data_IF_892001786360
#
_entry.id   IF_892001786360
#
_cell.length_a   1.000
_cell.length_b   1.000
_cell.length_c   1.000
_cell.angle_alpha   90.00
_cell.angle_beta   90.00
_cell.angle_gamma   90.00
#
_symmetry.space_group_name_H-M   'P 1'
#
loop_
_entity.id
_entity.type
_entity.pdbx_description
1 polymer ?
#
# COMPACT_ATOMS: atom_id res chain seq x y z
N UNK A 1 9.02 33.61 -9.79
CA UNK A 1 8.22 33.72 -9.08
C UNK A 1 7.08 33.00 -8.61
N UNK A 2 7.15 31.78 -10.02
CA UNK A 2 5.86 31.30 -10.51
C UNK A 2 6.25 29.70 -10.95
N UNK A 3 7.42 28.77 -10.89
CA UNK A 3 7.55 27.78 -11.06
C UNK A 3 7.96 26.79 -9.77
N UNK A 4 7.64 27.13 -8.75
CA UNK A 4 8.30 26.06 -7.97
C UNK A 4 6.64 25.37 -7.25
N UNK A 5 5.75 25.44 -7.97
CA UNK A 5 4.46 24.53 -7.50
C UNK A 5 3.88 23.37 -7.92
N UNK A 6 4.80 23.04 -9.06
CA UNK A 6 4.31 21.65 -9.58
C UNK A 6 5.59 20.33 -9.31
N UNK A 7 5.26 20.02 -8.62
CA UNK A 7 6.79 18.80 -7.87
C UNK A 7 6.45 17.99 -6.79
N UNK A 8 5.48 18.19 -5.96
CA UNK A 8 4.86 17.70 -4.85
C UNK A 8 3.21 16.91 -5.07
N UNK A 9 2.75 17.45 -6.35
CA UNK A 9 1.53 16.66 -6.37
C UNK A 9 1.04 15.92 -7.83
N UNK A 10 2.27 14.77 -7.63
CA UNK A 10 2.12 13.99 -9.11
C UNK A 10 0.96 12.73 -8.95
N UNK A 11 0.58 13.10 -7.70
CA UNK A 11 -0.67 12.57 -7.51
C UNK A 11 -1.87 14.16 -7.99
N UNK A 12 -0.97 14.28 -8.53
CA UNK A 12 -2.20 15.65 -9.06
C UNK A 12 -3.40 15.37 -10.04
N UNK A 13 -4.52 15.18 -9.78
CA UNK A 13 -5.62 15.47 -10.62
C UNK A 13 -4.96 16.50 -11.79
N UNK A 14 -5.04 16.27 -12.52
CA UNK A 14 -4.48 16.82 -14.11
C UNK A 14 -5.77 17.70 -13.82
N UNK A 15 -5.67 19.05 -13.12
CA UNK A 15 -7.08 20.21 -13.47
C UNK A 15 -6.46 20.22 -15.05
N UNK A 16 -6.89 19.51 -15.66
CA UNK A 16 -6.78 20.00 -17.47
C UNK A 16 -8.04 20.18 -17.06
N UNK A 17 -8.80 21.05 -17.08
CA UNK A 17 -9.74 21.35 -17.76
C UNK A 17 -10.47 20.47 -18.22
N UNK A 18 -11.21 19.64 -17.43
CA UNK A 18 -12.07 18.22 -18.26
C UNK A 18 -13.44 18.65 -19.53
N UNK A 19 -12.55 18.92 -19.97
CA UNK A 19 -13.63 19.28 -21.76
C UNK A 19 -14.34 17.82 -21.14
N UNK A 20 -15.61 18.23 -21.17
CA UNK A 20 -16.65 17.19 -21.38
C UNK A 20 -16.88 17.13 -22.86
N UNK A 21 -16.48 15.55 -23.24
CA UNK A 21 -16.70 15.84 -24.93
C UNK A 21 -18.59 15.84 -24.87
N UNK A 22 -18.96 16.14 -26.19
CA UNK A 22 -20.60 16.20 -25.94
C UNK A 22 -21.10 14.70 -26.96
N UNK A 23 -20.60 13.91 -26.98
CA UNK A 23 -20.80 12.24 -27.14
C UNK A 23 -20.28 11.53 -26.49
N UNK A 24 -20.33 10.08 -26.18
CA UNK A 24 -20.01 9.05 -25.66
C UNK A 24 -18.83 8.83 -26.59
N UNK A 25 -19.15 8.78 -28.27
CA UNK A 25 -17.96 8.18 -29.12
C UNK A 25 -16.83 8.85 -29.35
N UNK A 26 -16.90 10.26 -29.07
CA UNK A 26 -15.53 11.20 -28.80
C UNK A 26 -15.07 11.23 -27.44
N UNK A 27 -15.22 11.24 -26.01
CA UNK A 27 -15.37 10.55 -25.08
C UNK A 27 -14.55 9.24 -25.14
N UNK A 28 -14.80 7.77 -25.88
CA UNK A 28 -14.30 6.97 -25.94
C UNK A 28 -12.83 6.99 -27.33
N UNK A 29 -13.10 7.80 -27.79
CA UNK A 29 -11.86 7.99 -28.81
C UNK A 29 -10.66 8.67 -28.61
N UNK A 30 -11.32 9.49 -27.68
CA UNK A 30 -10.14 10.66 -26.75
C UNK A 30 -9.80 9.71 -24.95
N UNK A 31 -9.91 8.74 -25.18
CA UNK A 31 -9.06 8.01 -23.85
C UNK A 31 -7.90 7.75 -23.93
N UNK A 32 -7.37 7.70 -22.73
CA UNK A 32 -6.28 6.89 -22.50
C UNK A 32 -5.86 5.66 -22.64
N UNK A 33 -5.18 4.90 -23.21
CA UNK A 33 -4.34 3.92 -23.20
C UNK A 33 -3.57 3.63 -22.17
N UNK A 34 -3.08 2.83 -21.16
CA UNK A 34 -1.90 2.45 -20.36
C UNK A 34 -1.66 1.12 -20.72
N UNK A 35 -0.33 0.62 -20.43
CA UNK A 35 -0.02 -0.61 -20.03
C UNK A 35 1.55 -0.54 -19.81
N UNK A 36 1.87 -2.02 -19.47
CA UNK A 36 3.04 -2.50 -18.94
C UNK A 36 3.38 -3.99 -19.07
N UNK A 37 4.66 -3.86 -19.32
CA UNK A 37 5.06 -5.37 -19.27
C UNK A 37 6.35 -4.87 -18.56
N UNK A 38 6.63 -6.39 -17.79
CA UNK A 38 7.92 -6.37 -16.46
C UNK A 38 8.32 -8.09 -16.67
N UNK A 39 9.35 -8.00 -17.08
CA UNK A 39 10.14 -9.50 -16.14
C UNK A 39 10.94 -9.61 -14.69
N UNK A 40 9.84 -9.96 -13.81
CA UNK A 40 9.92 -9.75 -12.52
C UNK A 40 10.49 -10.80 -11.93
N UNK A 41 11.70 -10.96 -10.99
CA UNK A 41 11.41 -11.98 -9.96
C UNK A 41 11.87 -11.37 -8.30
N UNK A 42 12.06 -12.51 -7.62
CA UNK A 42 11.51 -12.69 -6.15
C UNK A 42 12.55 -13.33 -5.73
N UNK A 43 13.51 -13.68 -4.57
CA UNK A 43 14.44 -14.20 -3.62
C UNK A 43 14.27 -13.96 -2.48
N UNK A 44 13.57 -14.89 -1.68
CA UNK A 44 13.85 -15.06 0.20
C UNK A 44 14.91 -15.74 0.10
N UNK A 45 15.34 -15.91 1.22
CA UNK A 45 16.52 -16.61 1.83
C UNK A 45 16.79 -16.27 3.14
N UNK A 46 16.58 -17.58 4.04
CA UNK A 46 15.83 -17.94 5.87
C UNK A 46 17.46 -17.68 5.83
N UNK A 47 18.19 -17.17 7.11
CA UNK A 47 19.17 -17.41 7.69
C UNK A 47 19.17 -18.81 8.35
N UNK A 48 20.60 -19.38 8.40
CA UNK A 48 20.63 -20.89 8.56
C UNK A 48 20.32 -20.98 10.10
N UNK A 49 20.68 -20.22 10.63
CA UNK A 49 20.88 -19.97 12.45
C UNK A 49 18.73 -20.45 13.58
N UNK A 50 18.17 -20.29 12.35
CA UNK A 50 16.90 -20.37 12.88
C UNK A 50 15.88 -20.98 12.14
N UNK A 51 16.56 -22.04 10.90
CA UNK A 51 15.72 -22.93 10.51
C UNK A 51 15.09 -24.16 10.63
N UNK A 52 16.09 -24.38 12.50
CA UNK A 52 15.76 -25.81 13.07
C UNK A 52 14.87 -25.40 13.61
N UNK A 53 13.99 -23.95 14.21
CA UNK A 53 13.31 -23.69 14.91
C UNK A 53 11.83 -23.25 14.52
N UNK A 54 12.34 -22.97 13.50
CA UNK A 54 11.01 -22.01 12.04
C UNK A 54 10.43 -23.50 11.37
N UNK A 55 11.51 -24.42 11.03
CA UNK A 55 11.38 -25.63 10.26
C UNK A 55 9.86 -26.41 10.84
N UNK A 56 9.55 -26.62 11.94
CA UNK A 56 8.20 -27.74 12.55
C UNK A 56 7.32 -26.71 12.53
N UNK A 57 7.40 -25.18 12.38
CA UNK A 57 5.89 -24.10 12.15
C UNK A 57 6.07 -23.87 10.66
N UNK A 58 6.98 -23.68 10.14
CA UNK A 58 6.87 -23.52 8.51
C UNK A 58 6.39 -25.01 7.46
N UNK A 59 6.92 -26.07 8.49
CA UNK A 59 6.54 -27.10 7.84
C UNK A 59 4.73 -27.59 7.34
N UNK A 60 4.65 -27.29 8.79
CA UNK A 60 2.78 -26.74 8.92
C UNK A 60 2.18 -26.30 7.90
N UNK A 61 3.03 -25.26 7.24
CA UNK A 61 2.45 -24.35 6.01
C UNK A 61 3.54 -24.90 5.02
N UNK A 62 3.94 -25.63 4.73
CA UNK A 62 4.85 -26.06 3.49
C UNK A 62 6.10 -25.07 3.09
N UNK A 63 6.85 -24.43 4.22
CA UNK A 63 8.37 -24.10 3.52
C UNK A 63 9.07 -23.97 4.45
N UNK A 64 9.78 -25.10 3.90
CA UNK A 64 11.47 -25.61 3.90
C UNK A 64 12.40 -24.92 3.23
N UNK A 65 11.94 -23.74 3.26
CA UNK A 65 13.39 -22.70 3.29
C UNK A 65 13.69 -21.77 2.11
N UNK A 66 14.31 -21.51 1.39
CA UNK A 66 14.50 -19.94 0.96
C UNK A 66 13.68 -20.55 -0.26
N UNK A 67 12.71 -19.38 -0.42
CA UNK A 67 12.13 -19.40 -2.05
C UNK A 67 12.57 -18.33 -3.00
N UNK A 68 12.13 -18.41 -3.93
CA UNK A 68 12.52 -18.06 -5.43
C UNK A 68 11.42 -18.02 -6.89
N UNK A 69 11.97 -16.92 -7.73
CA UNK A 69 10.99 -17.21 -8.60
C UNK A 69 11.20 -16.25 -9.84
N UNK A 70 11.30 -16.63 -10.69
CA UNK A 70 11.10 -15.80 -12.38
C UNK A 70 9.93 -15.40 -13.05
N UNK A 71 9.03 -14.35 -13.13
CA UNK A 71 7.87 -14.32 -14.02
C UNK A 71 7.58 -13.29 -15.16
N UNK A 72 7.15 -13.66 -16.00
CA UNK A 72 6.78 -12.67 -16.58
C UNK A 72 5.12 -12.02 -16.46
N UNK A 73 5.13 -10.78 -16.41
CA UNK A 73 3.23 -10.00 -16.89
C UNK A 73 3.03 -9.15 -17.54
N UNK A 74 1.98 -8.73 -17.45
CA UNK A 74 1.18 -7.79 -18.38
C UNK A 74 0.11 -7.11 -18.15
N UNK A 75 0.55 -5.97 -17.77
CA UNK A 75 -1.24 -4.86 -17.22
C UNK A 75 -1.20 -4.13 -18.65
N UNK A 76 -2.63 -4.27 -18.69
CA UNK A 76 -3.29 -3.15 -19.89
C UNK A 76 -4.33 -2.29 -19.18
N UNK A 77 -4.47 -1.07 -19.68
CA UNK A 77 -6.03 -0.79 -18.86
C UNK A 77 -6.20 0.88 -20.21
N UNK A 78 -7.33 0.58 -20.17
CA UNK A 78 -7.86 1.95 -20.57
C UNK A 78 -8.71 2.75 -19.71
N UNK A 79 -9.05 4.13 -19.69
CA UNK A 79 -10.06 5.24 -18.88
C UNK A 79 -10.54 6.05 -19.89
N UNK A 80 -11.59 6.10 -20.64
CA UNK A 80 -12.23 6.72 -21.64
C UNK A 80 -12.48 8.58 -20.92
N UNK A 81 -12.36 9.67 -21.92
CA UNK A 81 -12.70 10.85 -21.72
C UNK A 81 -13.72 10.96 -20.87
N UNK A 82 -13.88 12.21 -20.30
CA UNK A 82 -15.56 12.53 -19.68
C UNK A 82 -16.52 13.03 -20.48
N UNK A 83 -17.76 12.36 -20.77
CA UNK A 83 -19.07 12.74 -21.41
C UNK A 83 -19.88 12.92 -20.05
N UNK A 84 -19.68 14.10 -20.69
CA UNK A 84 -20.85 15.37 -19.63
C UNK A 84 -19.52 15.24 -18.33
N UNK A 85 -19.89 14.84 -16.70
CA UNK A 85 -19.41 14.66 -16.00
C UNK A 85 -18.67 13.39 -15.70
N UNK A 86 -19.16 12.18 -16.56
CA UNK A 86 -18.67 10.74 -16.21
C UNK A 86 -17.79 10.20 -17.43
N UNK A 87 -16.85 9.71 -16.77
CA UNK A 87 -16.07 8.80 -17.81
C UNK A 87 -15.65 6.99 -17.24
N UNK A 88 -15.79 5.90 -17.76
CA UNK A 88 -15.28 4.55 -17.55
C UNK A 88 -14.06 4.20 -17.49
N UNK A 89 -13.43 3.62 -16.51
CA UNK A 89 -12.40 2.88 -16.60
C UNK A 89 -12.34 1.21 -16.81
N UNK A 90 -11.57 0.24 -17.61
CA UNK A 90 -11.38 -0.89 -17.81
C UNK A 90 -9.61 -1.37 -17.40
N UNK A 91 -9.16 -2.27 -16.59
CA UNK A 91 -7.69 -2.60 -16.54
C UNK A 91 -7.62 -4.69 -16.50
N UNK A 92 -6.81 -5.03 -16.74
CA UNK A 92 -6.83 -6.18 -16.10
C UNK A 92 -5.12 -6.46 -16.42
N UNK A 93 -4.68 -7.52 -15.37
CA UNK A 93 -3.16 -7.93 -15.41
C UNK A 93 -2.99 -9.39 -15.42
N UNK A 94 -2.18 -10.14 -16.12
CA UNK A 94 -1.96 -11.79 -16.33
C UNK A 94 -0.40 -11.26 -16.11
N UNK A 95 -0.31 -12.83 -15.28
CA UNK A 95 1.18 -13.32 -14.82
C UNK A 95 1.58 -14.30 -15.52
N UNK A 96 2.57 -15.37 -15.48
CA UNK A 96 2.87 -16.27 -16.03
C UNK A 96 4.39 -16.89 -15.44
N UNK A 97 4.67 -17.47 -14.51
CA UNK A 97 6.14 -17.49 -13.82
C UNK A 97 6.72 -19.10 -15.20
N UNK A 98 8.17 -18.51 -15.38
CA UNK A 98 9.02 -18.99 -16.06
C UNK A 98 9.99 -20.05 -15.34
N UNK A 99 10.52 -19.66 -14.22
CA UNK A 99 11.14 -20.51 -13.45
C UNK A 99 10.73 -20.26 -12.14
N UNK A 100 10.69 -21.09 -11.07
CA UNK A 100 10.47 -21.44 -9.58
C UNK A 100 11.55 -22.19 -9.18
N UNK A 101 12.47 -21.83 -8.29
CA UNK A 101 13.66 -22.63 -6.91
C UNK A 101 12.45 -23.95 -6.53
N UNK A 102 11.46 -23.91 -6.08
CA UNK A 102 10.72 -25.46 -5.85
C UNK A 102 9.57 -25.19 -6.83
N UNK A 103 9.73 -26.45 -7.65
CA UNK A 103 8.14 -26.54 -8.65
C UNK A 103 7.24 -27.52 -8.03
N UNK A 104 7.34 -27.90 -7.09
CA UNK A 104 6.35 -28.93 -6.66
C UNK A 104 6.00 -28.56 -5.31
N UNK A 105 5.72 -27.52 -5.17
CA UNK A 105 5.43 -26.83 -3.84
C UNK A 105 4.14 -27.31 -3.75
N UNK A 106 2.99 -27.72 -2.32
CA UNK A 106 2.09 -27.73 -1.84
C UNK A 106 1.22 -26.56 -1.75
N UNK A 107 1.59 -26.17 -3.19
CA UNK A 107 0.08 -24.82 -3.32
C UNK A 107 -0.95 -24.96 -3.97
N UNK A 108 -2.12 -23.88 -3.57
CA UNK A 108 -3.14 -24.01 -4.13
C UNK A 108 -3.50 -24.51 -5.76
N UNK A 109 -2.20 -24.06 -6.31
CA UNK A 109 -2.20 -24.22 -8.13
C UNK A 109 -1.34 -25.42 -8.64
N UNK A 110 -0.11 -25.50 -7.44
CA UNK A 110 0.68 -26.40 -8.29
C UNK A 110 1.79 -25.61 -8.62
N UNK A 111 2.12 -24.62 -8.79
CA UNK A 111 2.25 -23.85 -9.76
C UNK A 111 4.09 -23.23 -8.73
N UNK A 112 4.52 -23.78 -8.24
CA UNK A 112 5.46 -23.76 -7.44
C UNK A 112 5.65 -22.83 -6.45
N UNK A 113 6.78 -21.38 -6.22
CA UNK A 113 6.93 -20.37 -5.07
C UNK A 113 6.26 -19.17 -5.71
N UNK A 114 6.35 -19.14 -6.76
CA UNK A 114 5.08 -18.42 -7.42
C UNK A 114 3.77 -18.33 -7.38
N UNK A 115 3.30 -19.36 -7.19
CA UNK A 115 1.80 -19.43 -7.14
C UNK A 115 1.85 -19.40 -5.62
N UNK A 116 2.63 -19.44 -4.96
CA UNK A 116 2.35 -19.13 -3.31
C UNK A 116 2.59 -17.39 -3.44
N UNK A 117 3.90 -16.69 -3.55
CA UNK A 117 4.35 -15.24 -3.18
C UNK A 117 3.68 -14.17 -4.14
N UNK A 118 3.23 -14.66 -5.52
CA UNK A 118 3.36 -13.53 -6.50
C UNK A 118 1.44 -13.97 -6.50
N UNK A 119 0.78 -14.90 -6.95
CA UNK A 119 -0.65 -15.15 -7.29
C UNK A 119 -1.37 -16.20 -6.55
N UNK A 120 -2.08 -16.51 -5.90
CA UNK A 120 -2.97 -17.35 -4.95
C UNK A 120 -3.54 -18.46 -6.09
N UNK A 121 -4.47 -18.45 -7.00
CA UNK A 121 -5.13 -18.98 -7.77
C UNK A 121 -4.91 -18.58 -9.45
N UNK A 122 -5.35 -17.35 -9.87
CA UNK A 122 -5.61 -16.74 -10.68
C UNK A 122 -4.35 -16.26 -11.13
N UNK A 123 -3.81 -16.36 -12.77
CA UNK A 123 -2.53 -16.11 -13.50
C UNK A 123 -3.47 -14.65 -14.49
N UNK A 124 -4.56 -14.66 -14.47
CA UNK A 124 -5.21 -13.50 -15.09
C UNK A 124 -6.57 -12.68 -13.95
N UNK A 125 -6.48 -11.62 -13.96
CA UNK A 125 -7.03 -10.45 -13.33
C UNK A 125 -7.67 -9.51 -13.63
N UNK A 126 -8.73 -8.99 -13.70
CA UNK A 126 -9.67 -7.91 -13.82
C UNK A 126 -9.34 -6.87 -12.90
N UNK A 127 -8.42 -5.69 -13.07
CA UNK A 127 -7.44 -5.11 -12.12
C UNK A 127 -8.37 -3.50 -12.04
N UNK A 128 -9.08 -3.02 -12.83
CA UNK A 128 -9.83 -1.47 -12.62
C UNK A 128 -11.30 -2.13 -13.55
N UNK A 129 -12.51 -1.52 -12.92
CA UNK A 129 -13.34 -1.71 -13.63
C UNK A 129 -14.68 -0.59 -12.66
N UNK A 130 -14.55 0.51 -13.35
CA UNK A 130 -15.50 1.76 -12.32
C UNK A 130 -15.74 2.59 -13.40
N UNK A 131 -16.66 2.94 -13.15
CA UNK A 131 -17.36 4.71 -13.24
C UNK A 131 -16.97 5.78 -12.67
N UNK A 132 -17.00 6.41 -12.93
CA UNK A 132 -16.29 7.65 -12.01
C UNK A 132 -17.27 8.94 -12.49
N UNK A 133 -17.69 9.96 -11.66
CA UNK A 133 -18.20 11.09 -11.54
C UNK A 133 -17.16 12.14 -11.08
N UNK A 134 -17.52 13.27 -11.64
CA UNK A 134 -16.81 14.69 -11.33
C UNK A 134 -17.15 15.77 -11.81
N UNK A 135 -17.15 16.64 -11.23
CA UNK A 135 -17.90 18.15 -11.76
C UNK A 135 -17.15 18.77 -10.64
N UNK A 136 -16.25 18.78 -10.75
CA UNK A 136 -14.79 20.07 -10.04
C UNK A 136 -14.97 19.87 -8.39
N UNK A 137 -15.84 19.72 -7.99
CA UNK A 137 -15.96 20.00 -6.51
C UNK A 137 -15.99 18.40 -5.44
N UNK A 138 -17.21 17.80 -6.03
CA UNK A 138 -17.24 16.22 -5.83
C UNK A 138 -17.06 15.18 -6.89
N UNK A 139 -16.02 14.08 -6.55
CA UNK A 139 -15.80 13.30 -6.69
C UNK A 139 -16.47 11.66 -6.44
N UNK A 140 -17.25 11.03 -7.22
CA UNK A 140 -17.75 9.55 -6.90
C UNK A 140 -17.30 8.62 -8.04
N UNK A 141 -16.79 7.56 -7.32
CA UNK A 141 -16.15 6.29 -8.06
C UNK A 141 -17.00 5.45 -7.33
N UNK A 142 -17.23 4.19 -8.11
CA UNK A 142 -18.25 3.04 -8.07
C UNK A 142 -17.26 1.93 -9.10
N UNK A 143 -17.16 0.69 -8.27
CA UNK A 143 -16.98 -0.37 -9.29
C UNK A 143 -15.57 -0.96 -8.20
N UNK A 144 -14.60 -1.49 -9.37
CA UNK A 144 -13.32 -1.68 -8.90
C UNK A 144 -12.15 -0.83 -9.15
N UNK A 145 -11.98 -0.09 -8.05
CA UNK A 145 -10.54 0.46 -8.41
C UNK A 145 -9.73 0.64 -6.81
N UNK A 146 -8.57 1.01 -6.96
CA UNK A 146 -7.58 1.43 -5.79
C UNK A 146 -8.19 2.96 -4.87
N UNK A 147 -8.75 2.59 -3.54
CA UNK A 147 -8.98 3.69 -3.19
C UNK A 147 -7.88 4.48 -2.55
N UNK A 148 -8.17 5.96 -2.64
CA UNK A 148 -6.83 6.84 -2.24
C UNK A 148 -6.86 6.86 -1.10
N UNK A 149 -6.58 5.87 0.11
CA UNK A 149 -6.93 6.31 1.61
C UNK A 149 -5.94 5.36 1.96
N UNK A 150 -4.65 6.36 3.13
CA UNK A 150 -3.61 5.87 3.62
C UNK A 150 -3.45 4.16 4.16
N UNK A 151 -4.89 3.82 4.99
CA UNK A 151 -4.91 2.65 5.56
C UNK A 151 -5.39 1.28 4.67
N UNK A 152 -5.84 1.42 3.53
CA UNK A 152 -6.12 0.92 2.53
C UNK A 152 -5.19 1.26 1.06
N UNK A 153 -4.48 0.41 0.23
CA UNK A 153 -3.66 0.08 -0.28
C UNK A 153 -3.95 -0.59 -1.58
N UNK A 154 -4.98 -1.49 -1.35
CA UNK A 154 -5.51 -2.58 -2.54
C UNK A 154 -6.44 -2.41 -3.37
N UNK A 155 -6.46 -3.39 -4.32
CA UNK A 155 -7.77 -3.15 -5.20
C UNK A 155 -9.35 -2.95 -4.90
N UNK A 156 -10.17 -2.67 -4.88
CA UNK A 156 -11.31 -2.66 -3.91
C UNK A 156 -12.54 -2.67 -4.60
N UNK A 157 -13.31 -3.30 -4.49
CA UNK A 157 -14.74 -3.52 -5.09
C UNK A 157 -15.97 -3.02 -4.26
N UNK A 158 -16.13 -1.33 -4.41
CA UNK A 158 -17.02 -0.41 -3.53
C UNK A 158 -17.05 1.02 -4.21
N UNK A 159 -17.86 1.87 -3.56
CA UNK A 159 -18.39 3.00 -3.86
C UNK A 159 -17.03 4.30 -3.03
N UNK A 160 -16.73 5.20 -3.82
CA UNK A 160 -15.90 5.97 -3.04
C UNK A 160 -16.37 7.43 -3.24
N UNK A 161 -16.19 8.66 -2.39
CA UNK A 161 -17.07 9.90 -3.08
C UNK A 161 -15.94 10.52 -1.53
N UNK A 162 -16.11 11.62 -2.83
CA UNK A 162 -14.95 13.13 -2.17
C UNK A 162 -15.36 14.23 -2.53
N UNK A 163 -16.05 15.31 -1.59
CA UNK A 163 -16.65 16.33 -1.78
C UNK A 163 -15.56 17.68 -1.10
N UNK A 164 -15.06 18.79 -1.46
CA UNK A 164 -14.25 19.68 -1.86
C UNK A 164 -14.91 20.75 -1.63
N UNK A 165 -16.52 20.96 -1.98
CA UNK A 165 -17.09 22.81 -1.74
C UNK A 165 -17.20 22.97 -0.66
N UNK A 166 -16.48 23.12 0.55
CA UNK A 166 -16.06 23.65 1.56
C UNK A 166 -14.70 24.37 1.25
N UNK A 167 -14.53 25.12 1.58
CA UNK A 167 -12.97 26.14 1.01
C UNK A 167 -12.46 25.39 2.20
N UNK A 168 -12.35 25.52 3.41
CA UNK A 168 -10.88 24.46 3.95
C UNK A 168 -11.33 22.99 4.52
N UNK A 169 -12.29 22.53 4.29
CA UNK A 169 -12.91 21.32 4.51
C UNK A 169 -12.99 20.03 3.45
N UNK A 170 -12.59 19.14 3.25
CA UNK A 170 -12.53 17.99 2.20
C UNK A 170 -13.43 16.86 3.50
N UNK A 171 -14.74 16.36 2.74
CA UNK A 171 -15.11 15.43 3.14
C UNK A 171 -14.97 13.94 2.72
N UNK A 172 -14.61 12.76 2.73
CA UNK A 172 -14.23 11.71 2.05
C UNK A 172 -15.26 10.66 3.09
N UNK A 173 -15.49 9.83 1.90
CA UNK A 173 -16.21 8.40 2.27
C UNK A 173 -15.67 7.22 1.11
N UNK A 174 -16.16 5.65 1.98
CA UNK A 174 -15.79 5.31 1.28
C UNK A 174 -16.48 3.60 1.81
N UNK A 175 -17.56 2.97 0.79
CA UNK A 175 -17.76 1.72 1.42
C UNK A 175 -17.35 0.62 0.09
N UNK A 176 -16.35 -0.49 0.68
CA UNK A 176 -15.97 -1.80 0.34
C UNK A 176 -16.31 -3.10 0.91
N UNK A 177 -17.07 -3.97 -0.27
CA UNK A 177 -16.93 -5.18 0.23
C UNK A 177 -16.23 -6.18 -0.19
N UNK A 178 -15.26 -6.15 -0.89
CA UNK A 178 -14.14 -7.15 -1.57
C UNK A 178 -13.18 -6.70 -2.07
N UNK A 179 -11.85 -7.17 -1.88
CA UNK A 179 -10.76 -6.77 -2.27
C UNK A 179 -9.50 -7.42 -2.47
N UNK A 180 -9.05 -7.36 -3.29
CA UNK A 180 -7.81 -8.25 -3.73
C UNK A 180 -6.48 -6.95 -4.17
N UNK A 181 -5.28 -7.80 -4.72
CA UNK A 181 -3.68 -7.41 -4.91
C UNK A 181 -3.80 -7.65 -6.41
N UNK A 182 -3.79 -6.38 -7.27
CA UNK A 182 -3.21 -6.30 -8.73
C UNK A 182 -2.40 -5.44 -9.06
N UNK A 183 -1.04 -5.72 -8.60
CA UNK A 183 -0.07 -5.00 -9.26
C UNK A 183 1.41 -5.77 -9.85
N UNK A 184 2.38 -5.06 -10.54
CA UNK A 184 3.48 -6.12 -11.13
C UNK A 184 4.24 -6.87 -10.19
N UNK A 185 3.99 -6.40 -8.53
CA UNK A 185 4.76 -7.50 -7.99
C UNK A 185 4.16 -8.73 -7.14
N UNK A 186 2.41 -8.36 -7.36
CA UNK A 186 1.81 -9.57 -6.88
C UNK A 186 0.83 -8.81 -6.80
N UNK A 187 -0.03 -10.19 -7.25
CA UNK A 187 -1.40 -10.82 -7.54
C UNK A 187 -2.40 -11.38 -6.60
N UNK A 188 -3.51 -11.23 -6.14
CA UNK A 188 -4.26 -12.23 -5.23
C UNK A 188 -5.85 -11.75 -5.87
N UNK A 189 -6.81 -13.12 -5.36
CA UNK A 189 -7.59 -13.32 -5.73
C UNK A 189 -8.68 -11.79 -4.94
N UNK A 190 -9.70 -11.88 -5.07
CA UNK A 190 -10.57 -10.96 -4.58
C UNK A 190 -11.57 -11.25 -3.50
N UNK A 191 -11.32 -11.27 -2.62
CA UNK A 191 -12.38 -11.84 -0.98
C UNK A 191 -13.14 -10.82 -0.22
N UNK A 192 -14.32 -10.98 0.14
CA UNK A 192 -14.92 -10.60 1.08
C UNK A 192 -13.97 -9.71 2.06
N UNK A 193 -14.25 -8.31 2.16
CA UNK A 193 -13.29 -7.65 3.17
C UNK A 193 -14.17 -8.48 5.04
N UNK A 194 -15.70 -8.82 4.67
CA UNK A 194 -15.70 -9.33 6.12
C UNK A 194 -16.61 -10.22 5.91
N UNK A 195 -15.69 -11.59 6.23
CA UNK A 195 -16.14 -13.10 6.08
C UNK A 195 -17.90 -13.15 6.59
N UNK A 196 -18.26 -12.33 7.50
CA UNK A 196 -19.05 -12.37 8.92
C UNK A 196 -20.45 -11.29 8.76
N UNK A 197 -20.56 -10.66 7.79
CA UNK A 197 -21.51 -10.20 7.52
C UNK A 197 -21.41 -9.55 5.94
N UNK A 198 -22.90 -9.28 5.60
CA UNK A 198 -22.82 -9.41 4.29
C UNK A 198 -22.57 -7.22 3.81
N UNK A 199 -22.28 -6.76 4.66
CA UNK A 199 -21.78 -5.52 4.73
C UNK A 199 -20.16 -5.36 5.22
N UNK A 200 -19.51 -4.84 4.08
CA UNK A 200 -17.78 -5.33 3.98
C UNK A 200 -17.49 -4.17 5.49
N UNK A 201 -16.66 -2.98 4.54
CA UNK A 201 -16.29 -1.78 5.59
C UNK A 201 -16.00 -0.65 4.98
N UNK A 202 -16.55 0.34 5.61
CA UNK A 202 -17.18 1.65 5.85
C UNK A 202 -16.02 2.55 6.39
N UNK A 203 -15.99 4.11 5.45
CA UNK A 203 -14.87 4.87 6.12
C UNK A 203 -15.53 5.67 6.02
N UNK A 204 -15.50 6.66 7.21
CA UNK A 204 -16.30 8.40 6.69
C UNK A 204 -14.74 9.26 7.29
N UNK A 205 -14.18 9.94 6.65
CA UNK A 205 -13.29 11.26 7.32
C UNK A 205 -13.29 12.47 6.68
N UNK A 206 -13.05 13.34 8.12
CA UNK A 206 -13.21 14.70 7.91
C UNK A 206 -11.62 15.39 7.47
N UNK A 207 -11.00 15.99 6.66
CA UNK A 207 -9.73 16.66 6.49
C UNK A 207 -9.90 18.46 6.63
N UNK A 208 -9.48 19.10 7.84
CA UNK A 208 -9.57 20.60 7.68
C UNK A 208 -8.23 20.79 7.50
N UNK A 209 -8.16 21.98 7.22
CA UNK A 209 -6.78 22.60 6.12
C UNK A 209 -7.09 24.03 7.10
N UNK A 210 -6.49 24.01 8.57
CA UNK A 210 -5.89 25.30 8.91
C UNK A 210 -5.45 26.55 7.88
N UNK A 211 -4.33 25.84 7.08
CA UNK A 211 -3.75 26.53 6.25
C UNK A 211 -3.49 25.35 5.26
N UNK A 212 -2.98 25.82 4.02
CA UNK A 212 -2.69 24.84 2.91
C UNK A 212 -1.25 24.02 3.36
N UNK A 213 -0.81 24.69 4.16
CA UNK A 213 0.52 23.27 4.60
C UNK A 213 0.15 22.76 6.08
N UNK A 214 -1.06 22.83 6.70
CA UNK A 214 -0.90 22.70 8.17
C UNK A 214 -2.67 22.13 7.72
N UNK A 215 -2.48 20.95 8.16
CA UNK A 215 -4.26 20.29 8.20
C UNK A 215 -4.35 19.11 9.50
N UNK A 216 -5.55 19.29 9.67
CA UNK A 216 -5.91 17.92 10.85
C UNK A 216 -7.15 16.98 10.43
N UNK A 217 -6.73 15.98 10.18
CA UNK A 217 -7.39 15.20 9.78
C UNK A 217 -8.32 13.97 11.12
N UNK A 218 -9.71 13.55 10.73
CA UNK A 218 -10.70 12.69 11.70
C UNK A 218 -11.29 11.77 10.63
N UNK A 219 -11.05 10.45 11.18
CA UNK A 219 -11.34 9.70 10.18
C UNK A 219 -12.28 8.59 11.11
N UNK A 220 -13.39 7.58 10.36
CA UNK A 220 -13.76 6.10 11.34
C UNK A 220 -13.23 5.40 10.76
N UNK A 221 -13.41 4.25 10.68
CA UNK A 221 -14.15 2.68 10.34
C UNK A 221 -14.74 2.34 10.92
N UNK A 222 -15.21 1.24 10.06
CA UNK A 222 -16.84 0.59 10.62
C UNK A 222 -17.03 -1.16 9.83
N UNK A 223 -16.91 -1.93 10.16
CA UNK A 223 -16.83 -3.31 9.92
C UNK A 223 -17.93 -4.16 11.28
N UNK A 224 -18.98 -4.55 10.33
CA UNK A 224 -19.93 -5.31 11.59
C UNK A 224 -19.23 -6.06 12.36
N UNK A 225 -19.38 -6.78 12.96
CA UNK A 225 -18.82 -7.83 13.87
C UNK A 225 -17.39 -7.61 14.16
N UNK A 226 -17.01 -7.44 13.51
CA UNK A 226 -15.27 -7.37 13.39
C UNK A 226 -14.45 -6.11 14.51
N UNK A 227 -14.91 -5.00 13.95
CA UNK A 227 -14.34 -3.41 14.69
C UNK A 227 -15.32 -1.87 14.13
N UNK A 228 -14.76 -1.29 15.23
CA UNK A 228 -14.96 0.09 15.00
C UNK A 228 -13.75 0.83 15.09
N UNK A 229 -13.73 1.56 14.21
CA UNK A 229 -12.01 2.60 14.66
C UNK A 229 -12.23 4.05 14.83
N UNK A 230 -11.46 4.92 15.22
CA UNK A 230 -11.53 6.22 15.52
C UNK A 230 -10.25 6.57 15.37
N UNK A 231 -10.01 8.11 14.68
CA UNK A 231 -8.46 7.87 14.32
C UNK A 231 -8.90 9.19 14.03
N UNK A 232 -7.58 10.16 14.45
CA UNK A 232 -6.74 11.38 13.78
C UNK A 232 -5.42 11.41 13.86
N UNK A 233 -5.39 12.59 12.63
CA UNK A 233 -3.94 12.95 12.06
C UNK A 233 -3.94 14.22 12.04
N UNK A 234 -2.73 14.90 12.86
CA UNK A 234 -2.02 16.16 12.00
C UNK A 234 -0.40 16.29 11.30
N UNK A 235 -0.61 16.93 9.91
CA UNK A 235 0.31 17.13 9.47
C UNK A 235 0.92 18.42 9.51
N UNK A 236 2.15 19.05 9.45
CA UNK A 236 2.54 20.24 9.32
C UNK A 236 3.79 20.12 8.41
N UNK A 237 3.72 20.83 7.30
CA UNK A 237 5.04 21.64 6.36
C UNK A 237 5.25 22.79 6.33
N UNK A 238 6.53 23.33 6.71
CA UNK A 238 7.02 24.49 6.30
C UNK A 238 8.02 24.24 5.00
N UNK A 239 7.90 25.13 4.20
CA UNK A 239 9.15 25.38 3.16
C UNK A 239 9.80 26.72 2.75
N UNK A 240 10.99 26.54 2.87
CA UNK A 240 11.61 27.38 2.56
C UNK A 240 12.38 27.14 1.50
N UNK A 241 12.97 28.54 0.73
CA UNK A 241 13.08 28.90 -0.64
C UNK A 241 14.01 27.25 -1.24
N UNK A 242 14.71 26.63 -0.90
CA UNK A 242 15.42 24.91 -1.43
C UNK A 242 15.35 24.39 -0.17
N UNK A 243 14.55 24.17 0.86
CA UNK A 243 14.52 23.39 1.36
C UNK A 243 13.29 23.22 2.12
N UNK A 244 12.62 22.17 2.95
CA UNK A 244 11.18 21.61 3.65
C UNK A 244 11.67 21.05 5.05
N UNK A 245 11.01 21.39 6.03
CA UNK A 245 10.80 21.08 6.96
C UNK A 245 9.11 20.34 7.53
N UNK A 246 8.97 19.27 8.05
CA UNK A 246 7.60 19.29 8.51
C UNK A 246 7.78 17.84 9.61
N UNK A 247 6.58 18.11 10.00
CA UNK A 247 6.08 16.75 11.28
C UNK A 247 4.69 16.38 10.80
N UNK A 248 4.47 14.74 11.43
CA UNK A 248 2.70 14.32 11.02
C UNK A 248 2.75 13.67 12.63
N UNK A 249 1.81 13.61 13.02
CA UNK A 249 1.64 12.60 14.15
C UNK A 249 0.15 12.48 14.28
N UNK A 250 -0.20 10.54 14.44
CA UNK A 250 -1.83 10.59 14.39
C UNK A 250 -1.99 9.29 15.62
N UNK A 251 -3.27 8.96 16.03
CA UNK A 251 -3.70 8.08 16.87
C UNK A 251 -4.72 7.41 16.04
N UNK A 252 -5.01 6.26 16.57
CA UNK A 252 -6.00 5.60 16.01
C UNK A 252 -6.27 4.10 17.43
N UNK A 253 -7.67 4.66 17.34
CA UNK A 253 -8.74 3.85 18.84
C UNK A 253 -9.45 2.66 18.12
N UNK A 254 -8.84 1.44 18.64
CA UNK A 254 -10.69 0.62 17.66
C UNK A 254 -11.21 -0.34 18.92
N UNK A 255 -12.63 -0.27 19.19
CA UNK A 255 -13.35 -1.48 19.47
C UNK A 255 -13.62 -2.32 18.82
N UNK A 256 -13.32 -3.53 19.54
CA UNK A 256 -13.19 -4.89 19.13
C UNK A 256 -14.68 -5.66 18.99
N UNK A 257 -15.29 -5.96 17.95
CA UNK A 257 -16.46 -6.81 17.90
C UNK A 257 -16.21 -8.21 18.62
N UNK A 258 -17.36 -9.20 17.96
CA UNK A 258 -17.53 -10.39 18.60
C UNK A 258 -16.91 -11.38 17.68
N UNK A 259 -16.23 -10.94 16.35
CA UNK A 259 -15.95 -11.82 15.64
C UNK A 259 -14.38 -11.04 15.17
N UNK A 260 -13.21 -10.98 16.47
CA UNK A 260 -12.05 -11.02 16.17
C UNK A 260 -11.24 -11.86 15.81
N UNK A 261 -9.89 -11.73 15.52
CA UNK A 261 -8.92 -13.11 15.04
C UNK A 261 -8.18 -13.58 16.20
N UNK A 262 -8.24 -14.81 16.30
CA UNK A 262 -7.96 -15.36 17.19
C UNK A 262 -6.51 -14.89 18.07
N UNK A 263 -5.73 -14.42 19.27
CA UNK A 263 -4.77 -13.95 19.66
C UNK A 263 -4.75 -12.26 19.57
N UNK A 264 -5.92 -11.64 19.31
CA UNK A 264 -6.21 -9.92 19.73
C UNK A 264 -7.20 -9.66 20.68
N UNK A 265 -6.92 -8.74 21.44
CA UNK A 265 -7.27 -8.59 22.87
C UNK A 265 -8.09 -6.91 22.37
N UNK A 266 -9.40 -6.67 23.27
CA UNK A 266 -10.32 -5.89 23.12
C UNK A 266 -9.28 -4.61 22.88
N UNK A 267 -9.84 -3.36 22.22
CA UNK A 267 -9.62 -2.22 22.52
C UNK A 267 -8.33 -1.82 22.34
N UNK A 268 -7.70 -1.84 20.85
CA UNK A 268 -6.35 -1.46 20.55
C UNK A 268 -6.09 -0.15 20.22
N UNK A 269 -5.05 0.25 20.30
CA UNK A 269 -4.58 1.83 19.73
C UNK A 269 -3.23 1.58 19.05
N UNK A 270 -2.86 2.47 18.28
CA UNK A 270 -1.99 2.87 17.43
C UNK A 270 -1.22 3.99 17.65
N UNK A 271 -0.44 4.82 17.87
CA UNK A 271 0.33 6.28 17.82
C UNK A 271 1.73 6.40 17.16
N UNK A 272 1.84 7.55 16.14
CA UNK A 272 2.75 7.43 15.24
C UNK A 272 3.19 8.80 15.24
N UNK A 273 4.37 9.57 15.14
CA UNK A 273 5.12 10.53 14.89
C UNK A 273 6.14 10.62 13.93
N UNK A 274 6.40 11.56 12.86
CA UNK A 274 7.15 11.33 12.28
C UNK A 274 7.86 12.71 11.72
N UNK A 275 9.34 13.12 11.71
CA UNK A 275 9.76 14.12 11.83
C UNK A 275 10.56 14.20 10.09
N UNK A 276 10.34 15.35 9.13
CA UNK A 276 11.41 14.40 7.81
C UNK A 276 11.73 16.62 7.63
N UNK A 277 13.20 16.36 7.06
CA UNK A 277 13.74 17.49 6.07
C UNK A 277 13.70 17.56 5.44
N UNK A 278 14.10 18.30 4.29
CA UNK A 278 13.82 17.45 2.67
C UNK A 278 14.33 19.30 1.89
N UNK A 279 15.13 18.54 0.65
CA UNK A 279 15.62 19.68 -0.28
C UNK A 279 14.90 18.95 -1.55
N UNK A 280 15.28 19.92 -2.74
CA UNK A 280 14.15 19.16 -4.25
C UNK A 280 14.55 17.86 -4.56
N UNK A 281 15.90 17.44 -4.35
CA UNK A 281 16.15 16.26 -4.60
C UNK A 281 16.48 15.27 -3.42
N UNK A 282 16.55 15.57 -2.01
CA UNK A 282 16.67 14.38 -1.08
C UNK A 282 15.82 14.68 0.12
N UNK A 283 15.15 14.07 0.27
CA UNK A 283 14.36 14.11 1.92
C UNK A 283 15.27 12.88 3.11
N UNK A 284 14.98 13.41 4.07
CA UNK A 284 15.57 12.58 5.51
C UNK A 284 14.23 12.34 6.12
N UNK A 285 13.65 11.02 7.02
CA UNK A 285 13.30 11.43 7.67
C UNK A 285 13.12 10.28 9.25
N UNK A 286 12.44 10.57 10.48
CA UNK A 286 12.78 9.49 11.75
C UNK A 286 11.17 9.67 11.89
N UNK A 287 10.93 8.86 12.64
CA UNK A 287 9.98 8.36 13.28
C UNK A 287 9.77 7.45 14.64
N UNK A 288 8.56 7.01 15.47
CA UNK A 288 8.13 6.62 16.07
C UNK A 288 6.83 5.69 16.14
N UNK A 289 6.60 4.61 16.22
CA UNK A 289 5.27 3.91 16.60
C UNK A 289 4.65 3.48 17.27
N UNK A 290 3.97 3.36 18.23
CA UNK A 290 3.81 2.34 19.14
C UNK A 290 2.02 2.13 19.19
N UNK A 291 2.53 0.91 19.81
CA UNK A 291 0.94 -0.01 19.76
C UNK A 291 0.91 -0.58 21.71
N UNK A 292 -0.64 -0.68 21.31
CA UNK A 292 -0.64 -0.64 23.09
C UNK A 292 -0.48 -1.81 23.27
N UNK A 293 -0.72 -2.24 24.92
CA UNK A 293 -0.94 -3.85 25.30
C UNK A 293 -2.03 -4.66 24.49
N UNK A 294 -3.05 -3.91 24.39
CA UNK A 294 -4.01 -4.91 23.35
C UNK A 294 -3.58 -4.97 22.35
N UNK A 295 -3.49 -6.24 21.40
CA UNK A 295 -2.41 -5.78 20.11
C UNK A 295 -3.66 -5.43 18.71
N UNK A 296 -2.79 -4.73 18.08
CA UNK A 296 -3.33 -3.67 16.67
C UNK A 296 -4.73 -3.79 16.67
N UNK A 297 -5.14 -2.63 15.88
CA UNK A 297 -6.14 -2.44 15.17
C UNK A 297 -6.38 -2.91 14.17
N UNK A 298 -7.51 -2.64 13.15
CA UNK A 298 -8.24 -2.88 11.76
C UNK A 298 -6.66 -4.13 11.15
N UNK A 299 -7.63 -5.14 12.28
CA UNK A 299 -6.67 -6.52 11.21
C UNK A 299 -7.87 -7.30 10.39
N UNK A 300 -8.01 -6.38 9.82
CA UNK A 300 -8.75 -7.35 7.95
C UNK A 300 -7.74 -7.16 7.49
N UNK A 301 -7.63 -7.96 6.10
CA UNK A 301 -7.09 -8.46 4.86
C UNK A 301 -6.97 -7.35 4.15
N UNK A 302 -8.13 -6.35 4.15
CA UNK A 302 -7.93 -5.04 3.75
C UNK A 302 -6.95 -3.81 3.82
N UNK A 303 -6.45 -3.81 5.21
CA UNK A 303 -5.99 -2.56 6.02
C UNK A 303 -5.02 -2.60 5.77
N UNK A 304 -4.08 -1.59 5.28
CA UNK A 304 -2.63 -1.39 5.22
C UNK A 304 -1.86 -1.34 6.18
N UNK A 305 -0.50 -1.29 6.55
CA UNK A 305 0.00 -0.54 7.37
C UNK A 305 0.94 1.10 6.98
N UNK A 306 0.12 1.66 6.44
CA UNK A 306 0.81 2.96 6.29
C UNK A 306 1.36 4.01 6.90
N UNK A 307 1.65 3.69 7.62
CA UNK A 307 2.60 4.54 8.82
C UNK A 307 3.53 3.62 9.14
N UNK A 308 3.85 2.42 8.88
CA UNK A 308 5.20 1.61 8.54
C UNK A 308 5.78 2.14 7.68
N UNK A 309 7.08 2.44 7.71
CA UNK A 309 8.38 2.73 6.66
C UNK A 309 8.72 1.70 5.68
N UNK A 310 8.56 0.22 6.23
CA UNK A 310 9.18 -0.89 5.72
C UNK A 310 7.93 -1.99 4.96
N UNK A 311 9.13 -2.36 3.62
CA UNK A 311 8.08 -2.80 2.62
C UNK A 311 7.25 -3.70 2.96
N UNK A 312 6.08 -3.92 2.36
CA UNK A 312 5.18 -4.85 2.51
C UNK A 312 5.80 -6.38 2.73
N UNK A 313 6.81 -6.82 2.08
CA UNK A 313 7.11 -7.85 2.07
C UNK A 313 8.19 -8.84 3.60
N UNK A 314 8.63 -7.07 4.44
CA UNK A 314 8.91 -7.29 5.68
C UNK A 314 8.40 -7.99 6.68
N UNK A 315 8.89 -7.36 7.77
CA UNK A 315 9.06 -8.33 8.92
C UNK A 315 7.13 -8.33 9.45
N UNK A 316 6.78 -8.70 10.55
CA UNK A 316 5.34 -8.22 11.33
C UNK A 316 5.01 -7.08 10.68
N UNK A 317 3.97 -6.41 10.46
CA UNK A 317 3.15 -5.28 10.51
C UNK A 317 2.88 -4.35 11.95
N UNK A 318 3.70 -3.59 12.35
CA UNK A 318 3.91 -3.13 13.53
C UNK A 318 2.50 -2.66 14.54
N UNK A 319 1.20 -2.42 13.91
CA UNK A 319 0.35 -2.32 14.13
C UNK A 319 -0.71 -3.78 14.32
N UNK A 320 0.10 -4.68 14.34
CA UNK A 320 -0.69 -6.00 14.62
C UNK A 320 -0.17 -6.47 15.71
N UNK A 321 0.74 -5.89 16.40
CA UNK A 321 1.82 -6.54 17.11
C UNK A 321 1.30 -5.83 18.29
N UNK A 322 1.72 -6.64 19.94
CA UNK A 322 1.05 -6.26 21.37
C UNK A 322 2.15 -5.22 21.48
N UNK A 323 2.28 -4.12 22.31
CA UNK A 323 3.41 -3.85 23.01
C UNK A 323 3.99 -3.10 22.46
N UNK A 324 4.02 -2.73 20.75
CA UNK A 324 5.15 -3.06 19.43
C UNK A 324 5.65 -1.28 19.73
N UNK A 325 6.68 -1.33 19.64
CA UNK A 325 7.79 0.27 19.26
C UNK A 325 8.76 -0.03 18.48
N UNK A 326 8.64 0.80 17.57
CA UNK A 326 9.28 0.89 16.33
C UNK A 326 10.05 2.58 16.35
N UNK A 327 11.52 2.42 16.35
CA UNK A 327 11.94 3.73 15.83
C UNK A 327 12.84 3.48 14.64
N UNK A 328 12.78 4.34 13.66
CA UNK A 328 13.09 4.37 12.22
C UNK A 328 13.72 5.55 11.86
N UNK A 329 14.59 5.46 10.45
CA UNK A 329 14.59 6.16 10.12
C UNK A 329 15.02 6.11 8.48
N UNK A 330 14.78 7.03 7.91
CA UNK A 330 14.29 6.95 6.34
C UNK A 330 15.32 7.97 5.51
N UNK A 331 16.00 7.60 4.75
CA UNK A 331 16.14 8.70 3.40
C UNK A 331 15.73 8.36 2.07
N UNK A 332 15.42 9.42 1.54
CA UNK A 332 14.46 9.37 0.10
C UNK A 332 15.87 10.11 -0.93
N UNK A 333 16.40 9.73 -2.10
CA UNK A 333 17.19 10.43 -3.04
C UNK A 333 16.12 9.95 -4.71
N UNK A 334 16.07 11.75 -4.99
CA UNK A 334 15.11 10.93 -6.48
C UNK A 334 15.93 12.44 -7.14
N UNK A 335 17.10 12.17 -7.99
CA UNK A 335 17.95 12.66 -8.89
C UNK A 335 17.56 12.21 -10.68
N UNK A 336 16.78 13.16 -11.22
CA UNK A 336 17.03 13.00 -12.49
C UNK A 336 16.11 11.34 -13.02
N UNK A 337 16.72 10.09 -13.55
CA UNK A 337 16.24 9.21 -13.42
C UNK A 337 16.26 7.82 -12.24
N UNK A 338 17.03 8.39 -11.26
CA UNK A 338 17.13 7.35 -10.05
C UNK A 338 16.16 8.20 -8.79
N UNK A 339 15.85 7.09 -8.63
CA UNK A 339 15.34 7.05 -7.36
C UNK A 339 15.76 5.93 -6.53
N UNK A 340 15.81 6.60 -5.23
CA UNK A 340 16.83 5.56 -4.08
C UNK A 340 15.81 6.29 -2.94
N UNK A 341 16.27 4.65 -2.11
CA UNK A 341 15.37 5.17 -0.61
C UNK A 341 16.07 3.69 0.20
N UNK A 342 16.27 4.22 1.56
CA UNK A 342 16.75 3.52 2.53
C UNK A 342 16.46 4.07 4.05
N UNK A 343 16.19 2.78 3.83
CA UNK A 343 15.05 2.52 5.89
C UNK A 343 15.86 2.14 6.42
N UNK A 344 16.32 2.04 7.88
CA UNK A 344 16.30 1.31 8.76
C UNK A 344 15.50 1.70 10.43
N UNK A 345 15.77 0.40 10.36
CA UNK A 345 14.76 0.65 12.09
C UNK A 345 14.77 -0.97 13.24
N UNK A 346 14.07 -0.08 14.52
CA UNK A 346 14.30 -1.18 15.15
C UNK A 346 12.82 -1.56 15.79
N UNK A 347 12.81 -2.84 16.25
CA UNK A 347 11.08 -2.59 16.78
C UNK A 347 10.99 -3.54 17.83
N UNK A 348 10.43 -3.37 18.91
CA UNK A 348 10.31 -4.22 20.01
C UNK A 348 9.01 -4.72 20.29
N UNK A 349 8.92 -5.98 20.24
CA UNK A 349 7.62 -6.34 20.82
C UNK A 349 7.64 -6.94 22.18
N UNK A 350 6.14 -6.61 22.80
CA UNK A 350 5.89 -7.03 23.89
C UNK A 350 7.98 -7.07 24.86
N UNK A 351 7.94 -7.65 25.68
CA UNK A 351 8.98 -7.50 26.67
C UNK A 351 10.43 -8.25 26.42
N UNK A 352 10.44 -9.00 25.87
CA UNK A 352 11.75 -9.73 25.22
C UNK A 352 11.94 -10.14 23.80
N UNK A 353 10.97 -9.24 22.51
CA UNK A 353 11.31 -9.69 21.07
C UNK A 353 11.77 -8.56 20.23
N UNK A 354 12.80 -8.73 19.66
CA UNK A 354 13.48 -7.39 18.68
C UNK A 354 13.41 -8.10 17.70
N UNK A 355 12.82 -6.77 16.24
CA UNK A 355 13.33 -6.93 15.08
C UNK A 355 14.11 -5.72 14.82
N UNK A 356 15.78 -5.48 13.70
CA UNK A 356 15.85 -4.83 12.94
C UNK A 356 15.71 -5.22 11.59
N UNK A 357 15.69 -4.44 10.89
CA UNK A 357 15.05 -4.00 9.75
C UNK A 357 16.02 -3.27 8.36
N UNK A 358 16.09 -3.47 7.32
CA UNK A 358 16.77 -2.59 6.67
C UNK A 358 16.24 -3.09 5.28
N UNK A 359 15.57 -1.82 4.55
CA UNK A 359 15.09 -1.72 3.57
C UNK A 359 15.71 -0.74 2.50
N UNK A 360 16.55 -1.38 1.17
CA UNK A 360 16.63 -0.38 0.22
C UNK A 360 16.25 -0.76 -1.03
N UNK A 361 16.04 0.22 -1.57
CA UNK A 361 14.91 0.05 -3.00
C UNK A 361 15.52 1.46 -3.68
N UNK A 362 16.06 0.83 -5.43
CA UNK A 362 16.23 1.88 -6.40
C UNK A 362 15.48 1.36 -7.61
N UNK A 363 14.95 2.86 -8.05
CA UNK A 363 14.17 2.78 -9.66
C UNK A 363 15.38 3.43 -10.26
N UNK A 364 15.46 3.34 -11.61
CA UNK A 364 16.08 3.56 -12.78
C UNK A 364 16.00 3.92 -13.96
N UNK A 365 15.68 4.67 -14.46
CA UNK A 365 15.07 5.55 -15.46
C UNK A 365 16.03 5.21 -17.17
N UNK A 366 16.08 3.92 -17.70
CA UNK A 366 16.74 4.03 -18.61
C UNK A 366 16.69 4.81 -19.79
N UNK A 367 14.91 4.49 -19.81
CA UNK A 367 14.24 5.46 -21.52
C UNK A 367 13.21 5.93 -20.45
N UNK A 368 12.34 6.83 -21.34
CA UNK A 368 10.67 7.41 -20.82
C UNK A 368 10.44 6.49 -20.36
N UNK A 369 10.33 4.66 -20.74
CA UNK A 369 9.45 4.02 -21.05
C UNK A 369 10.08 2.51 -20.31
N UNK A 370 11.39 2.44 -20.06
CA UNK A 370 12.05 1.32 -19.76
C UNK A 370 12.66 1.72 -18.32
N UNK A 371 12.43 1.09 -17.35
CA UNK A 371 13.06 0.79 -16.33
C UNK A 371 13.18 0.17 -15.34
N UNK A 372 14.16 -0.09 -14.43
CA UNK A 372 14.56 -1.33 -13.72
C UNK A 372 14.51 -0.86 -12.39
N UNK A 373 14.13 -1.99 -11.56
CA UNK A 373 13.68 -2.09 -10.09
C UNK A 373 14.53 -2.79 -9.78
N UNK A 374 15.23 -2.27 -8.33
CA UNK A 374 15.43 -3.57 -7.43
C UNK A 374 15.02 -3.09 -5.63
N UNK A 375 14.81 -4.13 -5.39
CA UNK A 375 14.65 -3.74 -3.60
C UNK A 375 15.02 -4.79 -2.46
N UNK A 376 15.81 -4.74 -1.88
CA UNK A 376 16.94 -5.49 -1.26
C UNK A 376 16.12 -5.37 0.58
N UNK A 377 15.89 -5.95 0.63
CA UNK A 377 15.07 -6.33 2.56
C UNK A 377 15.71 -7.42 3.21
N UNK A 378 16.39 -7.17 4.31
CA UNK A 378 17.33 -7.48 5.33
C UNK A 378 16.78 -7.41 7.17
N UNK A 379 16.09 -8.37 7.32
CA UNK A 379 15.56 -8.91 9.01
C UNK A 379 17.15 -9.16 9.73
N UNK A 380 17.00 -8.83 10.95
CA UNK A 380 18.08 -9.36 11.81
C UNK A 380 17.43 -9.42 13.43
N UNK A 381 18.23 -10.06 14.36
CA UNK A 381 18.14 -10.10 15.83
C UNK A 381 16.46 -10.56 16.17
N UNK A 382 16.12 -10.91 15.33
CA UNK A 382 14.35 -11.58 15.32
C UNK A 382 14.78 -12.96 16.72
N UNK A 383 13.81 -12.57 17.54
CA UNK A 383 13.82 -13.18 18.75
C UNK A 383 12.36 -14.01 18.67
N UNK A 384 12.41 -15.24 18.88
CA UNK A 384 11.72 -15.87 18.66
C UNK A 384 10.30 -15.99 17.45
N UNK A 385 10.34 -16.49 16.79
CA UNK A 385 8.96 -17.20 15.83
C UNK A 385 9.30 -16.52 14.27
N UNK A 386 9.80 -15.10 14.25
CA UNK A 386 10.13 -14.76 12.37
C UNK A 386 11.84 -15.48 12.04
N UNK A 387 11.98 -15.68 10.83
CA UNK A 387 12.89 -15.94 11.03
C UNK A 387 13.82 -14.74 10.53
N UNK A 388 15.25 -14.71 10.97
CA UNK A 388 15.83 -13.66 9.93
C UNK A 388 16.39 -14.00 8.58
N UNK A 389 15.65 -13.28 7.72
CA UNK A 389 15.18 -13.06 6.35
C UNK A 389 16.12 -12.30 5.92
N UNK A 390 16.66 -12.53 4.34
CA UNK A 390 17.06 -11.62 3.20
C UNK A 390 16.06 -12.13 1.69
N UNK A 391 15.29 -10.54 1.67
CA UNK A 391 14.85 -10.33 0.50
C UNK A 391 15.64 -9.77 -0.54
N UNK A 392 15.42 -9.94 -1.42
CA UNK A 392 16.04 -9.47 -3.06
C UNK A 392 14.52 -9.39 -4.05
N UNK A 393 14.16 -8.29 -4.54
CA UNK A 393 13.14 -8.72 -5.53
C UNK A 393 13.69 -7.44 -6.62
N UNK A 394 12.99 -7.69 -7.90
CA UNK A 394 12.54 -6.83 -8.93
C UNK A 394 12.88 -6.91 -10.24
N UNK A 395 12.93 -6.48 -11.04
CA UNK A 395 13.35 -6.50 -12.53
C UNK A 395 13.22 -5.07 -13.80
N UNK A 396 12.86 -5.20 -14.79
CA UNK A 396 12.73 -4.46 -15.63
C UNK A 396 11.61 -3.96 -16.36
N UNK A 397 10.94 -3.26 -16.37
CA UNK A 397 9.65 -2.85 -16.23
C UNK A 397 9.20 -1.58 -18.32
N UNK A 398 9.04 -2.19 -19.26
CA UNK A 398 8.00 -1.52 -19.96
C UNK A 398 7.42 -0.94 -19.52
N UNK A 399 6.83 0.52 -19.64
CA UNK A 399 5.31 1.19 -19.72
C UNK A 399 5.28 2.24 -20.95
N UNK A 400 3.82 1.74 -21.31
CA UNK A 400 3.35 2.89 -22.62
C UNK A 400 1.72 3.27 -22.57
#
# INVERSE_FOLDING_TARGET
>A
MKIFLKIIFLWTLDLSYVLAYDSIDEALKNGVSKGDVIFYGDYQGLNKGQAGAVGKSLATYGYLGNTGYFLGNVGLGYTSGFYKNIRAAISFRAATPFWNLHKNLLTPTGKGDASKDFFNHNQATLAESFLEYFDGDTNIKAGRFVIPNEWINTMSDGIWIRNRSFTDLMLEGFWVNDYGRVAYYQMSDFEKVNPYASFGLLNLTAKYYITPTFTVKAYTFFTPKIFTALGTRINGKYSLSNFFIGAQAGYTYSFEGEQRYSGYTHNASVADAKVFFGMKFFEISGGYIHTSKNSGWGNIGIMGDSIDPFFVWGGKAIKTQKNGNLIYGSMHVNIDRFKISLTYGSTSYDTSSRQNEIDFSTEIGFTHNVFGILNILNTHKNTLNIPNTTQINGGIRLSF
#
